data_IF_053901598503
#
_entry.id   IF_053901598503
#
_cell.length_a   1.000
_cell.length_b   1.000
_cell.length_c   1.000
_cell.angle_alpha   90.00
_cell.angle_beta   90.00
_cell.angle_gamma   90.00
#
_symmetry.space_group_name_H-M   'P 1'
#
loop_
_entity.id
_entity.type
_entity.pdbx_description
1 polymer ?
#
# COMPACT_ATOMS: atom_id res chain seq x y z
N UNK A 1 -12.16 36.66 2.64
CA UNK A 1 -11.12 35.82 2.84
C UNK A 1 -9.86 36.96 2.99
N UNK A 2 -9.27 36.71 4.81
CA UNK A 2 -8.93 38.15 5.05
C UNK A 2 -7.06 37.73 4.59
N UNK A 3 -6.53 38.05 4.99
CA UNK A 3 -4.66 38.01 4.94
C UNK A 3 -4.34 37.53 5.84
N UNK A 4 -4.98 37.13 6.89
CA UNK A 4 -4.17 36.36 8.35
C UNK A 4 -4.84 34.79 7.91
N UNK A 5 -5.89 34.65 6.69
CA UNK A 5 -6.14 33.14 6.39
C UNK A 5 -4.73 32.73 5.57
N UNK A 6 -3.97 33.57 4.75
CA UNK A 6 -3.39 33.19 3.93
C UNK A 6 -2.26 32.81 4.86
N UNK A 7 -1.99 33.21 5.71
CA UNK A 7 -0.61 33.40 6.67
C UNK A 7 -0.75 31.96 7.65
N UNK A 8 -1.66 31.56 8.03
CA UNK A 8 -2.42 30.53 8.39
C UNK A 8 -2.36 29.04 7.63
N UNK A 9 -2.66 29.34 6.49
CA UNK A 9 -2.68 28.33 5.52
C UNK A 9 -1.34 27.86 5.16
N UNK A 10 -0.37 28.80 4.93
CA UNK A 10 0.72 28.65 4.48
C UNK A 10 1.54 28.11 5.50
N UNK A 11 1.31 28.20 7.15
CA UNK A 11 2.75 27.70 7.81
C UNK A 11 1.87 26.10 8.35
N UNK A 12 0.38 25.79 7.58
CA UNK A 12 0.01 24.59 7.93
C UNK A 12 0.58 23.91 6.51
N UNK A 13 0.63 24.68 5.50
CA UNK A 13 1.59 24.31 4.20
C UNK A 13 3.08 23.99 4.42
N UNK A 14 3.62 24.38 5.07
CA UNK A 14 4.89 24.52 5.24
C UNK A 14 5.75 23.25 6.28
N UNK A 15 4.77 23.14 6.91
CA UNK A 15 4.33 22.11 7.98
C UNK A 15 4.19 20.79 7.59
N UNK A 16 3.52 20.34 6.88
CA UNK A 16 2.49 19.11 6.45
C UNK A 16 3.81 18.69 5.50
N UNK A 17 3.99 20.03 4.20
CA UNK A 17 4.92 19.52 3.63
C UNK A 17 7.00 19.15 4.05
N UNK A 18 6.77 19.60 5.24
CA UNK A 18 8.22 19.50 5.88
C UNK A 18 8.30 17.84 6.26
N UNK A 19 7.17 17.56 7.48
CA UNK A 19 6.67 15.81 7.92
C UNK A 19 6.76 15.07 6.73
N UNK A 20 5.29 15.55 5.46
CA UNK A 20 5.99 14.90 4.15
C UNK A 20 7.51 14.24 3.89
N UNK A 21 8.03 15.39 3.93
CA UNK A 21 9.93 15.08 3.55
C UNK A 21 10.03 13.98 3.89
N UNK A 22 10.21 14.24 5.66
CA UNK A 22 10.61 13.58 6.74
C UNK A 22 10.62 12.32 6.28
N UNK A 23 9.07 11.99 6.19
CA UNK A 23 8.40 10.50 5.95
C UNK A 23 9.48 9.86 4.75
N UNK A 24 8.94 10.77 3.42
CA UNK A 24 9.62 9.96 2.41
C UNK A 24 11.38 9.84 2.81
N UNK A 25 11.78 10.45 3.23
CA UNK A 25 13.87 10.22 3.68
C UNK A 25 13.56 8.93 4.75
N UNK A 26 12.86 9.07 5.98
CA UNK A 26 12.76 7.96 6.84
C UNK A 26 12.64 6.23 6.16
N UNK A 27 11.01 6.45 5.16
CA UNK A 27 11.04 5.57 4.00
C UNK A 27 12.33 5.20 2.88
N UNK A 28 12.98 6.26 2.83
CA UNK A 28 13.95 5.64 1.76
C UNK A 28 14.90 4.98 2.52
N UNK A 29 15.23 5.53 3.85
CA UNK A 29 16.34 4.96 4.18
C UNK A 29 15.88 3.82 4.96
N UNK A 30 14.74 3.31 5.11
CA UNK A 30 13.97 1.88 5.23
C UNK A 30 14.51 1.03 4.55
N UNK A 31 14.08 1.70 3.39
CA UNK A 31 13.99 0.65 1.94
C UNK A 31 15.21 -0.29 1.92
N UNK A 32 16.56 1.13 2.52
CA UNK A 32 17.92 0.36 1.68
C UNK A 32 18.19 -0.61 2.86
N UNK A 33 17.74 -0.87 3.56
CA UNK A 33 18.22 -2.12 4.85
C UNK A 33 17.67 -3.36 4.24
N UNK A 34 18.85 -4.02 4.85
CA UNK A 34 18.72 -5.81 4.35
C UNK A 34 17.12 -6.22 4.79
N UNK A 35 16.86 -7.38 4.06
CA UNK A 35 15.27 -7.60 4.38
C UNK A 35 14.80 -8.08 5.69
N UNK A 36 16.11 -8.59 6.75
CA UNK A 36 15.27 -9.02 8.27
C UNK A 36 15.48 -7.38 9.30
N UNK A 37 16.66 -6.80 9.04
CA UNK A 37 16.34 -5.36 9.85
C UNK A 37 15.33 -4.38 8.87
N UNK A 38 15.09 -4.42 7.83
CA UNK A 38 14.13 -3.96 7.06
C UNK A 38 12.45 -4.56 8.22
N UNK A 39 12.26 -5.29 7.87
CA UNK A 39 11.20 -5.87 8.41
C UNK A 39 10.48 -5.64 10.48
N UNK A 40 12.17 -5.82 10.78
CA UNK A 40 12.31 -5.35 12.59
C UNK A 40 11.58 -3.90 11.93
N UNK A 41 12.74 -2.94 11.64
CA UNK A 41 12.36 -1.07 11.77
C UNK A 41 10.69 -1.32 11.14
N UNK A 42 9.96 -1.53 10.20
CA UNK A 42 8.97 -1.46 10.10
C UNK A 42 7.91 -1.62 10.34
N UNK A 43 8.13 -3.29 11.75
CA UNK A 43 7.23 -3.43 12.55
C UNK A 43 7.20 -2.58 13.86
N UNK A 44 8.46 -1.90 13.65
CA UNK A 44 8.80 -1.14 14.87
C UNK A 44 8.11 -0.04 15.11
N UNK A 45 8.18 0.66 13.57
CA UNK A 45 7.91 1.99 13.28
C UNK A 45 6.17 2.22 13.34
N UNK A 46 5.76 0.55 13.07
CA UNK A 46 3.95 0.50 12.79
C UNK A 46 3.55 0.54 14.44
N UNK A 47 4.55 0.16 15.03
CA UNK A 47 4.18 0.15 16.62
C UNK A 47 4.15 1.52 17.07
N UNK A 48 3.39 2.23 18.32
CA UNK A 48 3.38 2.96 18.78
C UNK A 48 3.32 3.24 20.26
N UNK A 49 3.75 3.82 21.16
CA UNK A 49 3.42 3.77 22.43
C UNK A 49 2.00 4.03 23.03
N UNK A 50 0.90 4.61 21.88
CA UNK A 50 -0.34 4.55 22.19
C UNK A 50 -0.90 3.93 20.87
N UNK A 51 -0.50 3.22 20.29
CA UNK A 51 -1.03 2.38 19.61
C UNK A 51 -2.38 1.33 19.88
N UNK A 52 -3.78 0.98 19.53
CA UNK A 52 -4.33 0.34 19.96
C UNK A 52 -3.69 -1.22 19.53
N UNK A 53 -3.62 -1.38 18.42
CA UNK A 53 -3.17 -2.17 17.48
C UNK A 53 -2.15 -3.18 17.96
N UNK A 54 -1.72 -4.35 17.56
CA UNK A 54 -0.04 -4.72 17.75
C UNK A 54 -0.42 -5.62 16.61
N UNK A 55 1.14 -5.75 16.17
CA UNK A 55 1.42 -6.51 14.46
C UNK A 55 2.64 -7.34 15.34
N UNK A 56 3.03 -8.76 14.56
CA UNK A 56 3.60 -9.37 14.56
C UNK A 56 4.40 -10.04 13.52
N UNK A 57 5.50 -10.26 13.16
CA UNK A 57 6.12 -11.00 12.30
C UNK A 57 5.36 -12.70 11.91
N UNK A 58 5.18 -13.39 11.53
CA UNK A 58 5.10 -14.45 11.30
C UNK A 58 6.36 -15.38 11.60
N UNK A 59 6.52 -16.71 11.61
CA UNK A 59 7.51 -17.53 11.64
C UNK A 59 7.47 -18.03 10.11
N UNK A 60 8.73 -18.10 8.98
CA UNK A 60 9.25 -18.03 7.66
C UNK A 60 8.76 -19.43 8.02
N UNK A 61 8.50 -19.76 6.59
CA UNK A 61 8.08 -21.13 6.28
C UNK A 61 9.62 -21.81 5.49
N UNK A 62 9.55 -23.01 5.68
CA UNK A 62 10.89 -23.96 5.18
C UNK A 62 10.52 -24.25 3.41
N UNK A 63 9.32 -24.28 3.26
CA UNK A 63 9.10 -23.70 1.72
C UNK A 63 9.18 -22.53 1.16
N UNK A 64 9.34 -21.91 1.83
CA UNK A 64 8.78 -20.08 1.20
C UNK A 64 9.46 -19.84 -0.31
N UNK A 65 10.69 -20.15 -0.25
CA UNK A 65 11.05 -20.22 -1.39
C UNK A 65 10.52 -20.75 -2.89
N UNK A 66 10.42 -21.78 -2.95
CA UNK A 66 9.68 -22.45 -3.72
C UNK A 66 8.23 -22.17 -4.08
N UNK A 67 7.33 -21.78 -2.96
CA UNK A 67 6.12 -21.38 -3.01
C UNK A 67 5.81 -20.03 -3.37
N UNK A 68 6.82 -18.95 -3.49
CA UNK A 68 7.14 -17.96 -4.19
C UNK A 68 7.37 -17.94 -5.25
N UNK A 69 8.61 -18.89 -5.62
CA UNK A 69 8.74 -18.98 -7.12
C UNK A 69 7.17 -19.82 -7.91
N UNK A 70 6.65 -20.66 -7.48
CA UNK A 70 5.40 -21.24 -8.06
C UNK A 70 4.17 -20.23 -8.53
N UNK A 71 4.10 -19.20 -7.33
CA UNK A 71 3.78 -18.09 -7.32
C UNK A 71 4.11 -17.04 -8.45
N UNK A 72 5.47 -16.98 -8.76
CA UNK A 72 6.01 -16.14 -9.27
C UNK A 72 6.08 -14.83 -9.08
N UNK A 73 6.37 -14.74 -7.34
CA UNK A 73 6.31 -13.54 -6.81
C UNK A 73 7.48 -12.72 -7.07
N UNK A 74 7.22 -11.54 -7.29
CA UNK A 74 8.23 -10.49 -7.17
C UNK A 74 9.47 -10.49 -6.14
N UNK A 75 10.30 -10.17 -6.80
CA UNK A 75 11.91 -10.36 -6.18
C UNK A 75 11.67 -10.08 -4.65
N UNK A 76 10.86 -8.66 -4.56
CA UNK A 76 11.30 -8.12 -2.65
C UNK A 76 10.17 -8.59 -2.12
N UNK A 77 8.89 -9.21 -2.64
CA UNK A 77 8.10 -9.97 -2.23
C UNK A 77 8.48 -11.30 -2.08
N UNK A 78 9.24 -11.76 -2.47
CA UNK A 78 9.62 -13.15 -2.31
C UNK A 78 10.76 -13.58 -1.14
N UNK A 79 11.53 -12.56 -0.77
CA UNK A 79 12.61 -12.19 -0.51
C UNK A 79 12.35 -12.17 1.00
N UNK A 80 10.93 -10.79 1.22
CA UNK A 80 10.10 -10.88 2.30
C UNK A 80 10.03 -12.06 3.04
N UNK A 81 9.08 -13.14 2.02
CA UNK A 81 8.57 -14.09 2.60
C UNK A 81 9.86 -15.35 2.77
N UNK A 82 10.69 -15.31 2.92
CA UNK A 82 11.83 -15.82 3.26
C UNK A 82 12.51 -15.61 4.59
N UNK A 83 12.19 -14.89 5.07
CA UNK A 83 12.46 -13.97 6.74
C UNK A 83 11.51 -13.93 7.02
N UNK A 84 10.13 -13.63 6.29
CA UNK A 84 8.72 -13.97 7.69
C UNK A 84 7.38 -14.49 7.14
N UNK A 85 6.30 -14.87 7.43
CA UNK A 85 5.33 -15.52 6.38
C UNK A 85 4.21 -13.94 6.53
N UNK A 86 4.41 -13.27 6.61
CA UNK A 86 3.88 -11.92 6.36
C UNK A 86 3.53 -11.41 8.16
N UNK A 87 2.56 -10.38 8.00
CA UNK A 87 2.21 -9.70 9.77
C UNK A 87 1.35 -9.91 10.31
N UNK A 88 1.14 -10.84 11.09
CA UNK A 88 0.18 -11.39 11.99
C UNK A 88 -0.61 -10.01 12.70
N UNK A 89 -2.20 -10.15 12.92
CA UNK A 89 -2.40 -9.31 13.88
C UNK A 89 -3.76 -9.57 14.85
N UNK A 90 -3.90 -8.59 16.27
CA UNK A 90 -4.97 -9.02 17.02
C UNK A 90 -5.90 -8.10 16.80
N UNK A 91 -5.65 -7.01 15.96
CA UNK A 91 -6.62 -5.86 16.03
C UNK A 91 -6.42 -5.10 14.78
N UNK A 92 -6.77 -4.10 14.16
CA UNK A 92 -7.03 -3.07 13.07
C UNK A 92 -5.14 -2.65 13.15
N UNK A 93 -4.24 -3.49 12.67
CA UNK A 93 -3.00 -3.61 12.53
C UNK A 93 -3.11 -2.72 11.39
N UNK A 94 -2.42 -1.31 11.05
CA UNK A 94 -2.56 -0.38 9.38
C UNK A 94 -2.04 -0.95 7.83
N UNK A 95 -0.85 -2.15 8.01
CA UNK A 95 -0.71 -3.23 6.91
C UNK A 95 -0.64 -4.17 7.40
N UNK A 96 -1.61 -5.31 7.78
CA UNK A 96 -1.44 -6.60 7.83
C UNK A 96 -1.24 -7.37 6.71
N UNK A 97 0.07 -7.74 6.64
CA UNK A 97 0.54 -9.27 5.50
C UNK A 97 -0.19 -10.47 5.47
N UNK A 98 -0.78 -10.78 4.17
CA UNK A 98 -1.46 -12.47 4.17
C UNK A 98 -0.30 -13.25 4.36
N UNK A 99 -0.49 -14.59 5.62
CA UNK A 99 0.37 -15.62 4.72
C UNK A 99 0.86 -16.14 3.70
N UNK A 100 1.80 -16.41 3.08
CA UNK A 100 2.20 -16.86 1.59
C UNK A 100 0.99 -17.87 1.12
N UNK A 101 0.64 -18.65 2.25
CA UNK A 101 -0.02 -19.92 1.58
C UNK A 101 -1.53 -19.26 1.22
N UNK A 102 -1.77 -18.32 2.05
CA UNK A 102 -2.93 -17.26 1.75
C UNK A 102 -3.62 -16.23 0.20
N UNK A 103 -1.96 -16.04 -0.50
CA UNK A 103 -1.67 -15.73 -1.54
C UNK A 103 -2.40 -16.49 -2.75
N UNK A 104 -3.40 -15.65 -3.50
CA UNK A 104 -4.34 -16.24 -4.14
C UNK A 104 -4.64 -14.83 -5.34
N UNK A 105 -5.23 -15.29 -6.52
CA UNK A 105 -5.38 -14.38 -7.27
C UNK A 105 -6.67 -13.16 -7.02
N UNK A 106 -7.05 -12.25 -7.34
CA UNK A 106 -7.76 -11.10 -6.69
C UNK A 106 -9.08 -11.82 -7.13
N UNK A 107 -8.88 -12.67 -8.65
CA UNK A 107 -10.45 -13.13 -8.68
C UNK A 107 -10.92 -14.40 -7.77
N UNK A 108 -10.07 -14.45 -7.14
CA UNK A 108 -10.24 -16.01 -5.95
C UNK A 108 -10.09 -15.53 -4.50
N UNK A 109 -10.69 -14.12 -4.00
CA UNK A 109 -11.42 -13.90 -3.46
C UNK A 109 -12.64 -13.68 -3.13
N UNK A 110 -13.15 -13.82 -2.02
CA UNK A 110 -14.24 -13.25 -1.65
C UNK A 110 -14.87 -12.18 -0.54
N UNK A 111 -15.16 -10.79 -1.18
CA UNK A 111 -15.15 -10.56 -2.31
C UNK A 111 -14.13 -10.59 -3.43
N UNK A 112 -13.81 -9.99 -4.27
CA UNK A 112 -13.02 -10.23 -5.35
C UNK A 112 -12.87 -8.66 -5.27
N UNK A 113 -11.61 -7.65 -5.54
CA UNK A 113 -11.14 -6.61 -5.80
C UNK A 113 -12.31 -5.60 -6.08
N UNK A 114 -12.29 -5.96 -7.55
CA UNK A 114 -13.21 -5.53 -8.79
C UNK A 114 -14.93 -5.26 -7.92
N UNK A 115 -15.39 -6.11 -7.22
CA UNK A 115 -16.39 -6.30 -6.57
C UNK A 115 -16.72 -4.77 -5.54
N UNK A 116 -15.61 -5.05 -4.87
CA UNK A 116 -15.00 -4.41 -3.86
C UNK A 116 -15.84 -2.49 -4.25
N UNK A 117 -14.62 -2.64 -5.11
CA UNK A 117 -14.35 -1.00 -6.17
C UNK A 117 -16.29 -1.10 -6.75
N UNK A 118 -16.43 -1.63 -7.13
CA UNK A 118 -17.66 -1.32 -7.88
C UNK A 118 -18.83 -1.54 -6.93
N UNK A 119 -18.94 -1.75 -6.07
CA UNK A 119 -20.08 -1.84 -4.56
C UNK A 119 -19.85 -0.36 -3.79
N UNK A 120 -18.45 0.53 -3.56
CA UNK A 120 -18.11 1.44 -3.43
C UNK A 120 -18.57 2.52 -4.41
N UNK A 121 -18.14 2.26 -5.64
CA UNK A 121 -18.90 3.27 -6.64
C UNK A 121 -20.44 3.30 -6.81
N UNK A 122 -21.11 2.21 -6.16
CA UNK A 122 -22.50 2.39 -6.36
C UNK A 122 -23.53 3.33 -5.24
N UNK A 123 -22.29 3.36 -4.49
CA UNK A 123 -22.52 4.21 -3.20
C UNK A 123 -22.64 5.17 -3.34
N UNK A 124 -20.81 5.49 -4.08
CA UNK A 124 -20.30 7.23 -3.76
C UNK A 124 -19.89 7.53 -5.55
N UNK A 125 -20.10 6.91 -6.25
CA UNK A 125 -20.02 7.37 -7.53
C UNK A 125 -18.42 7.31 -7.76
N UNK A 126 -17.98 7.17 -9.37
CA UNK A 126 -16.78 6.93 -9.45
C UNK A 126 -16.05 8.51 -9.67
N UNK A 127 -15.15 8.80 -9.04
CA UNK A 127 -14.25 10.39 -9.01
C UNK A 127 -13.50 10.63 -10.41
N UNK A 128 -12.65 9.36 -10.76
CA UNK A 128 -11.87 9.27 -11.53
C UNK A 128 -12.12 9.85 -12.94
N UNK A 129 -13.18 10.69 -13.75
CA UNK A 129 -13.40 11.40 -14.56
C UNK A 129 -13.25 10.39 -15.47
N UNK A 130 -13.00 9.42 -15.60
CA UNK A 130 -13.10 8.02 -16.69
C UNK A 130 -13.93 7.14 -16.28
N UNK A 131 -15.23 7.14 -16.95
CA UNK A 131 -16.42 5.96 -17.31
C UNK A 131 -15.90 4.74 -17.21
N UNK A 132 -16.05 4.04 -15.79
CA UNK A 132 -15.74 2.40 -15.46
C UNK A 132 -14.09 2.19 -15.36
N UNK A 133 -13.04 3.13 -14.96
CA UNK A 133 -11.86 3.06 -14.60
C UNK A 133 -11.40 3.89 -13.44
N UNK A 134 -10.24 3.57 -12.76
CA UNK A 134 -10.28 3.84 -11.36
C UNK A 134 -8.66 4.44 -11.85
N UNK A 135 -8.63 5.95 -11.30
CA UNK A 135 -7.23 6.82 -11.05
C UNK A 135 -6.37 6.02 -10.69
N UNK A 136 -5.26 5.71 -11.24
CA UNK A 136 -4.14 5.62 -10.01
C UNK A 136 -3.14 6.67 -10.05
N UNK A 137 -2.80 7.38 -8.81
CA UNK A 137 -2.52 8.47 -8.30
C UNK A 137 -0.96 7.57 -8.29
N UNK A 138 0.05 8.88 -7.91
CA UNK A 138 1.51 8.88 -7.45
C UNK A 138 1.92 8.40 -6.12
N UNK A 139 2.42 7.77 -5.54
CA UNK A 139 2.57 7.60 -4.09
C UNK A 139 3.20 9.22 -3.66
N UNK A 140 3.06 9.96 -2.14
CA UNK A 140 3.32 11.08 -1.65
C UNK A 140 2.97 12.18 -2.16
N UNK A 141 2.35 12.06 -3.17
CA UNK A 141 1.91 13.60 -4.47
C UNK A 141 0.67 14.04 -3.99
N UNK A 142 0.87 14.83 -2.74
CA UNK A 142 -0.12 15.68 -2.41
C UNK A 142 -0.95 16.47 -3.26
N UNK A 143 0.23 16.87 -4.23
CA UNK A 143 -0.54 17.76 -5.49
C UNK A 143 -1.45 17.30 -6.34
N UNK A 144 -0.56 16.08 -6.69
CA UNK A 144 -1.42 15.04 -7.53
C UNK A 144 -3.03 14.51 -6.39
N UNK A 145 -2.86 14.49 -5.56
CA UNK A 145 -4.26 14.34 -4.84
C UNK A 145 -5.03 15.32 -4.49
N UNK A 146 -4.73 16.51 -4.83
CA UNK A 146 -5.31 18.30 -4.62
C UNK A 146 -5.91 18.41 -5.88
N UNK A 147 -4.98 17.98 -6.73
CA UNK A 147 -5.60 18.31 -8.44
C UNK A 147 -5.83 16.86 -9.31
N UNK A 148 -6.46 15.89 -8.38
CA UNK A 148 -6.65 14.43 -9.23
C UNK A 148 -5.66 14.48 -10.78
N UNK A 149 -4.11 14.36 -10.54
CA UNK A 149 -3.40 14.16 -11.21
C UNK A 149 -2.77 12.68 -11.64
N UNK A 150 -3.70 11.76 -11.96
CA UNK A 150 -3.55 10.32 -12.54
C UNK A 150 -2.41 10.29 -13.11
N UNK A 151 -1.83 8.86 -12.83
CA UNK A 151 -0.36 8.46 -13.50
C UNK A 151 -1.30 8.04 -14.65
N UNK A 152 -2.00 6.96 -14.17
CA UNK A 152 -2.61 6.22 -15.06
C UNK A 152 -4.39 5.44 -14.73
N UNK A 153 -4.89 4.90 -15.58
CA UNK A 153 -5.98 4.81 -15.58
C UNK A 153 -6.55 2.65 -15.52
N UNK A 154 -7.02 2.29 -15.12
CA UNK A 154 -6.91 0.85 -14.48
C UNK A 154 -8.22 0.39 -14.66
N UNK A 155 -9.05 -0.43 -15.57
CA UNK A 155 -10.41 -1.34 -15.11
C UNK A 155 -9.99 -1.43 -13.51
N UNK A 156 -11.38 -2.06 -12.55
CA UNK A 156 -11.93 -2.87 -11.72
C UNK A 156 -10.97 -4.00 -11.64
N UNK A 157 -11.70 -4.83 -12.92
CA UNK A 157 -11.21 -6.02 -13.04
C UNK A 157 -9.39 -6.31 -13.65
N UNK A 158 -9.13 -5.30 -13.37
CA UNK A 158 -7.34 -5.52 -13.86
C UNK A 158 -7.17 -6.41 -12.18
N UNK A 159 -7.55 -5.44 -11.14
CA UNK A 159 -6.66 -6.15 -9.44
C UNK A 159 -7.42 -7.52 -9.61
N UNK A 160 -8.51 -8.02 -10.38
CA UNK A 160 -8.53 -9.61 -9.93
C UNK A 160 -7.37 -10.04 -10.59
N UNK A 161 -6.47 -9.64 -11.48
CA UNK A 161 -5.32 -10.33 -12.13
C UNK A 161 -4.71 -10.38 -11.10
N UNK A 162 -4.10 -9.24 -9.97
CA UNK A 162 -3.10 -8.85 -9.51
C UNK A 162 -3.09 -10.38 -7.88
N UNK A 163 -2.09 -10.24 -7.21
CA UNK A 163 -2.44 -11.10 -5.91
C UNK A 163 -2.47 -10.30 -4.70
N UNK A 164 -3.69 -10.07 -4.10
CA UNK A 164 -3.46 -9.36 -2.87
C UNK A 164 -2.58 -9.79 -1.54
N UNK A 165 -1.84 -8.97 -1.28
CA UNK A 165 -1.10 -8.89 -0.04
C UNK A 165 -1.57 -8.65 1.21
N UNK A 166 -2.54 -8.08 1.68
CA UNK A 166 -3.38 -7.90 2.55
C UNK A 166 -4.98 -8.69 2.28
N UNK A 167 -5.62 -8.59 3.65
CA UNK A 167 -7.01 -8.92 3.57
C UNK A 167 -7.50 -8.10 2.74
N UNK A 168 -8.30 -8.71 1.28
CA UNK A 168 -9.96 -7.51 0.71
C UNK A 168 -10.90 -7.29 1.69
N UNK A 169 -11.11 -6.02 2.33
CA UNK A 169 -12.27 -5.26 2.77
C UNK A 169 -12.18 -3.84 1.87
N UNK A 170 -13.88 -3.30 2.25
CA UNK A 170 -14.94 -2.73 1.64
C UNK A 170 -14.02 -1.20 1.51
N UNK A 171 -13.46 -0.64 2.91
CA UNK A 171 -12.59 0.21 3.15
C UNK A 171 -11.46 0.33 2.56
N UNK A 172 -10.50 -0.55 2.39
CA UNK A 172 -9.15 -1.04 1.57
C UNK A 172 -8.45 -2.10 1.47
N UNK A 173 -7.46 -2.13 0.44
CA UNK A 173 -6.67 -3.16 0.45
C UNK A 173 -5.34 -3.36 -0.52
N UNK A 174 -4.68 -3.88 -0.56
CA UNK A 174 -3.11 -4.05 -1.45
C UNK A 174 -3.02 -4.91 -2.32
N UNK A 175 -2.93 -4.55 -3.49
CA UNK A 175 -2.64 -5.43 -4.30
C UNK A 175 -1.30 -5.86 -5.05
N UNK A 176 -0.34 -6.60 -5.41
CA UNK A 176 0.70 -7.27 -6.28
C UNK A 176 0.70 -7.21 -7.61
N UNK A 177 1.36 -6.79 -8.67
CA UNK A 177 1.20 -6.58 -9.96
C UNK A 177 2.51 -7.60 -10.15
N UNK A 178 2.01 -8.78 -10.61
CA UNK A 178 2.66 -10.12 -11.06
C UNK A 178 3.21 -10.03 -12.48
N UNK A 179 2.48 -9.44 -12.96
CA UNK A 179 2.82 -8.85 -14.56
C UNK A 179 2.72 -7.42 -14.89
N UNK A 180 3.36 -6.77 -15.69
CA UNK A 180 3.25 -4.95 -15.95
C UNK A 180 1.75 -4.87 -16.81
N UNK A 181 1.55 -4.02 -16.24
CA UNK A 181 0.34 -3.61 -16.68
C UNK A 181 0.67 -2.24 -17.51
N UNK A 182 1.38 -1.84 -18.71
CA UNK A 182 1.57 -0.68 -19.40
C UNK A 182 3.07 -0.34 -18.41
N UNK A 183 3.32 0.91 -19.42
CA UNK A 183 4.50 2.11 -19.03
C UNK A 183 4.57 2.16 -17.58
N UNK A 184 3.68 2.91 -17.18
CA UNK A 184 3.29 3.31 -15.62
C UNK A 184 3.05 2.28 -14.68
N UNK A 185 2.99 0.73 -14.76
CA UNK A 185 2.69 -0.15 -13.90
C UNK A 185 3.44 -1.48 -14.12
N UNK A 186 4.51 -1.44 -13.78
CA UNK A 186 5.45 -2.41 -13.98
C UNK A 186 5.28 -3.83 -13.25
N UNK A 187 5.71 -4.78 -13.46
CA UNK A 187 5.49 -6.06 -12.45
C UNK A 187 6.46 -5.49 -11.53
N UNK A 188 5.56 -6.19 -10.17
CA UNK A 188 6.66 -5.48 -8.69
C UNK A 188 5.79 -4.74 -8.04
N UNK A 189 4.97 -3.92 -9.07
CA UNK A 189 4.38 -2.49 -8.40
C UNK A 189 3.33 -3.32 -7.70
N UNK A 190 3.15 -2.17 -6.40
CA UNK A 190 1.89 -2.32 -5.52
C UNK A 190 0.69 -1.23 -5.89
N UNK A 191 -0.80 -1.27 -5.60
CA UNK A 191 -1.54 -0.25 -5.54
C UNK A 191 -2.45 -0.98 -4.47
N UNK A 192 -2.21 0.33 -3.90
CA UNK A 192 -3.06 0.19 -2.86
C UNK A 192 -4.46 1.14 -2.68
N UNK A 193 -5.83 0.12 -2.49
CA UNK A 193 -7.12 0.98 -2.80
C UNK A 193 -7.46 0.99 -1.33
N UNK A 194 -7.48 2.53 -1.65
CA UNK A 194 -8.84 2.88 0.00
C UNK A 194 -9.57 4.31 -0.20
N UNK A 195 -10.78 4.05 -0.19
CA UNK A 195 -11.75 4.13 -0.25
C UNK A 195 -12.41 5.07 -1.77
N UNK A 196 -11.81 4.19 -2.62
CA UNK A 196 -12.11 4.83 -3.93
C UNK A 196 -10.84 5.02 -4.87
N UNK A 197 -9.88 5.68 -4.34
CA UNK A 197 -8.69 6.16 -4.30
C UNK A 197 -7.71 5.06 -4.69
N UNK A 198 -6.41 4.67 -5.74
CA UNK A 198 -5.42 3.80 -5.98
C UNK A 198 -4.23 4.92 -5.71
N UNK A 199 -3.83 4.35 -4.81
CA UNK A 199 -1.84 4.55 -4.89
C UNK A 199 -1.40 3.55 -4.97
N UNK A 200 -0.33 4.11 -6.14
CA UNK A 200 0.31 2.93 -6.79
C UNK A 200 2.30 3.67 -6.29
N UNK A 201 2.55 2.11 -5.37
CA UNK A 201 4.38 2.09 -4.79
C UNK A 201 4.71 1.12 -5.78
N UNK A 202 6.20 1.54 -6.26
CA UNK A 202 7.02 1.32 -7.34
C UNK A 202 7.45 -0.35 -6.53
N UNK A 203 7.29 -0.83 -5.18
CA UNK A 203 7.29 -2.28 -4.99
C UNK A 203 7.17 -2.55 -3.97
N UNK A 204 7.08 -3.73 -3.14
CA UNK A 204 6.55 -4.05 -2.27
C UNK A 204 7.04 -3.20 -0.73
N UNK A 205 8.49 -3.01 -0.92
CA UNK A 205 9.58 -2.24 -0.14
C UNK A 205 8.63 -1.03 0.26
N UNK A 206 8.70 -0.39 -1.11
CA UNK A 206 8.21 1.35 -0.84
C UNK A 206 6.88 1.43 -0.18
N UNK A 207 5.87 0.41 -0.54
CA UNK A 207 5.16 0.47 0.55
C UNK A 207 5.28 0.14 1.94
N UNK A 208 5.42 -1.13 1.92
CA UNK A 208 5.67 -0.84 3.54
C UNK A 208 6.52 0.12 3.94
N UNK A 209 7.80 0.41 3.76
CA UNK A 209 8.13 1.26 3.75
C UNK A 209 7.33 2.62 4.56
N UNK A 210 6.45 3.16 3.51
CA UNK A 210 5.72 4.09 3.68
C UNK A 210 4.92 3.99 4.90
N UNK A 211 4.11 3.10 5.19
CA UNK A 211 3.28 2.60 6.56
C UNK A 211 4.29 2.81 7.23
N UNK A 212 5.38 2.17 8.00
CA UNK A 212 5.68 2.20 8.67
C UNK A 212 6.92 3.97 9.23
N UNK A 213 7.31 4.61 8.08
CA UNK A 213 7.58 6.00 8.45
C UNK A 213 6.52 6.97 8.81
N UNK A 214 5.19 6.42 8.32
CA UNK A 214 3.96 7.65 8.25
C UNK A 214 3.25 7.36 10.01
N UNK A 215 3.65 6.12 10.60
CA UNK A 215 3.46 6.29 11.96
C UNK A 215 4.21 6.87 13.24
N UNK A 216 5.35 6.10 12.18
CA UNK A 216 6.13 6.84 13.08
C UNK A 216 7.03 8.06 13.43
N UNK A 217 6.21 8.99 12.21
CA UNK A 217 6.52 10.18 12.33
C UNK A 217 5.22 11.00 12.92
N UNK A 218 4.17 10.54 13.59
CA UNK A 218 3.51 10.59 14.44
C UNK A 218 3.86 10.65 15.96
N UNK A 219 5.05 10.03 16.58
CA UNK A 219 5.54 10.10 17.65
C UNK A 219 6.24 11.81 17.93
#
# INVERSE_FOLDING_TARGET
MGLLDIFRVGKVVTHVAKTVKNQRIAAQDLRALPMPQFIEQCLAGMHSEHAPWRGQARVARADAQTLAADKRLPTDLADFYTHCDGFASSEDFPAPVLALAELKLGADHAPAPSQVIQAFWKEHGNDSGREGQLMVLPPDNLLALMNNDAQTFVRPAAMDMMVPIVPVREDGFAVVLLAGAGEHLPAGSVLQYENGIVTRYDDFRHWLANWASLLGSIR
#
